data_IF_611329398667
#
_entry.id   IF_611329398667
#
_cell.length_a   1.000
_cell.length_b   1.000
_cell.length_c   1.000
_cell.angle_alpha   90.00
_cell.angle_beta   90.00
_cell.angle_gamma   90.00
#
_symmetry.space_group_name_H-M   'P 1'
#
loop_
_entity.id
_entity.type
_entity.pdbx_description
1 polymer ?
#
# COMPACT_ATOMS: atom_id res chain seq x y z
N UNK A 1 13.48 42.83 -10.73
CA UNK A 1 14.63 41.64 -10.32
C UNK A 1 14.41 40.93 -9.39
N UNK A 2 14.02 39.62 -9.57
CA UNK A 2 13.58 38.31 -8.65
C UNK A 2 15.02 37.91 -7.83
N UNK A 3 14.53 37.75 -6.50
CA UNK A 3 15.74 37.55 -5.76
C UNK A 3 16.53 36.43 -5.67
N UNK A 4 17.54 35.91 -5.91
CA UNK A 4 18.33 34.66 -5.49
C UNK A 4 17.62 33.91 -4.36
N UNK A 5 16.96 32.96 -4.40
CA UNK A 5 16.03 32.25 -3.29
C UNK A 5 16.99 31.99 -2.16
N UNK A 6 16.46 32.50 -0.78
CA UNK A 6 17.29 32.99 0.24
C UNK A 6 17.21 31.76 1.45
N UNK A 7 16.04 30.80 0.88
CA UNK A 7 15.76 30.06 2.23
C UNK A 7 16.09 28.33 1.27
N UNK A 8 16.32 27.46 1.80
CA UNK A 8 15.66 25.81 1.71
C UNK A 8 14.35 25.33 1.80
N UNK A 9 13.50 26.38 2.27
CA UNK A 9 11.90 26.20 2.06
C UNK A 9 11.86 26.47 0.60
N UNK A 10 11.95 27.58 -0.03
CA UNK A 10 11.23 28.15 -0.91
C UNK A 10 12.60 27.51 -2.20
N UNK A 11 13.58 26.99 -2.12
CA UNK A 11 14.15 25.81 -2.88
C UNK A 11 13.29 24.71 -3.20
N UNK A 12 12.97 24.39 -2.43
CA UNK A 12 12.04 22.80 -2.12
C UNK A 12 10.91 23.22 -2.57
N UNK A 13 9.88 24.45 -2.41
CA UNK A 13 8.62 24.35 -3.27
C UNK A 13 8.93 24.36 -4.27
N UNK A 14 9.99 25.79 -4.75
CA UNK A 14 10.15 25.47 -6.51
C UNK A 14 10.98 24.09 -7.26
N UNK A 15 11.42 23.29 -6.41
CA UNK A 15 11.97 21.93 -6.67
C UNK A 15 10.42 21.37 -6.41
N UNK A 16 9.85 20.85 -5.96
CA UNK A 16 8.05 20.60 -5.98
C UNK A 16 7.17 20.93 -7.23
N UNK A 17 7.24 22.18 -7.27
CA UNK A 17 6.14 22.47 -8.07
C UNK A 17 6.87 22.43 -9.65
N UNK A 18 7.71 22.75 -10.20
CA UNK A 18 8.81 21.94 -11.48
C UNK A 18 8.77 20.49 -11.44
N UNK A 19 8.48 19.91 -10.64
CA UNK A 19 8.63 18.17 -10.60
C UNK A 19 6.96 18.19 -10.92
N UNK A 20 5.94 18.60 -10.48
CA UNK A 20 4.37 18.67 -10.63
C UNK A 20 4.22 19.29 -11.98
N UNK A 21 4.69 19.86 -12.84
CA UNK A 21 4.67 21.19 -14.16
C UNK A 21 5.01 19.53 -14.98
N UNK A 22 6.01 18.87 -14.68
CA UNK A 22 6.75 17.95 -15.73
C UNK A 22 6.21 16.87 -15.76
N UNK A 23 5.43 16.08 -14.35
CA UNK A 23 4.72 15.44 -14.34
C UNK A 23 3.32 15.09 -15.32
N UNK A 24 2.86 16.42 -15.15
CA UNK A 24 1.82 16.76 -15.66
C UNK A 24 1.70 17.00 -17.62
N UNK A 25 2.89 17.48 -17.72
CA UNK A 25 3.42 17.81 -19.03
C UNK A 25 3.57 16.27 -19.60
N UNK A 26 4.04 15.35 -19.09
CA UNK A 26 4.19 14.18 -19.52
C UNK A 26 2.88 13.29 -19.92
N UNK A 27 2.00 13.39 -18.79
CA UNK A 27 0.92 12.67 -18.97
C UNK A 27 -0.04 13.29 -19.98
N UNK A 28 -0.07 14.77 -20.35
CA UNK A 28 -0.92 14.78 -21.51
C UNK A 28 -0.36 14.35 -23.08
N UNK A 29 1.62 14.67 -22.76
CA UNK A 29 2.13 13.95 -24.09
C UNK A 29 1.60 12.54 -24.22
N UNK A 30 1.18 11.84 -22.93
CA UNK A 30 0.97 10.28 -23.03
C UNK A 30 0.06 9.96 -23.42
N UNK A 31 -1.17 10.40 -23.44
CA UNK A 31 -2.54 10.55 -24.26
C UNK A 31 -3.48 9.19 -24.95
N UNK A 32 -2.13 9.18 -26.12
CA UNK A 32 -2.19 8.48 -27.22
C UNK A 32 -1.53 6.79 -27.74
N UNK A 33 -0.86 6.64 -26.71
CA UNK A 33 -0.10 5.35 -26.73
C UNK A 33 0.59 4.32 -24.73
N UNK A 34 0.48 3.29 -24.64
CA UNK A 34 0.69 2.74 -23.28
C UNK A 34 2.06 3.04 -23.12
N UNK A 35 2.25 3.96 -22.68
CA UNK A 35 3.78 4.29 -21.69
C UNK A 35 3.87 3.86 -20.74
N UNK A 36 5.28 2.92 -20.25
CA UNK A 36 5.70 2.67 -18.88
C UNK A 36 5.07 3.97 -18.25
N UNK A 37 5.17 3.68 -16.43
CA UNK A 37 4.75 5.05 -15.94
C UNK A 37 6.50 5.70 -15.31
N UNK A 38 6.32 7.01 -15.79
CA UNK A 38 7.86 7.91 -16.05
C UNK A 38 8.32 7.73 -14.16
N UNK A 39 9.53 7.50 -14.28
CA UNK A 39 10.65 6.91 -12.86
C UNK A 39 10.53 8.14 -12.16
N UNK A 40 9.55 8.44 -11.35
CA UNK A 40 9.79 9.72 -10.48
C UNK A 40 10.81 9.97 -9.12
N UNK A 41 11.13 8.68 -8.74
CA UNK A 41 12.86 8.76 -8.42
C UNK A 41 13.98 9.69 -9.27
N UNK A 42 14.57 9.28 -10.76
CA UNK A 42 15.49 9.85 -11.16
C UNK A 42 14.89 11.03 -11.61
N UNK A 43 13.49 11.39 -11.42
CA UNK A 43 12.71 13.12 -11.77
C UNK A 43 13.60 13.90 -10.83
N UNK A 44 12.94 13.31 -9.67
CA UNK A 44 13.07 14.03 -8.25
C UNK A 44 14.56 14.58 -8.34
N UNK A 45 14.60 13.22 -8.20
CA UNK A 45 16.77 13.13 -7.93
C UNK A 45 17.57 14.87 -9.46
N UNK A 46 17.07 15.06 -10.74
CA UNK A 46 17.22 15.93 -11.43
C UNK A 46 16.88 17.15 -10.62
N UNK A 47 15.83 17.26 -10.80
CA UNK A 47 15.60 18.67 -10.16
C UNK A 47 16.05 19.36 -8.45
N UNK A 48 16.13 17.91 -7.66
CA UNK A 48 16.97 18.35 -6.72
C UNK A 48 18.20 18.65 -6.63
N UNK A 49 18.73 17.81 -7.94
CA UNK A 49 20.30 18.64 -8.24
C UNK A 49 20.03 20.02 -8.85
N UNK A 50 19.56 20.34 -9.87
CA UNK A 50 18.91 21.33 -10.33
C UNK A 50 19.51 22.66 -9.31
N UNK A 51 18.59 22.38 -8.58
CA UNK A 51 18.01 23.49 -7.60
C UNK A 51 18.83 23.72 -5.98
N UNK A 52 19.98 22.43 -6.48
CA UNK A 52 20.85 22.70 -4.87
C UNK A 52 20.52 21.99 -3.28
N UNK A 53 19.39 21.10 -3.57
CA UNK A 53 18.99 20.92 -2.41
C UNK A 53 19.64 19.97 -1.54
N UNK A 54 19.55 19.96 -0.21
CA UNK A 54 20.05 19.04 0.60
C UNK A 54 19.90 17.79 0.97
N UNK A 55 18.54 17.78 0.50
CA UNK A 55 17.55 16.63 0.59
C UNK A 55 16.55 16.23 -0.65
N UNK A 56 16.43 15.36 -1.07
CA UNK A 56 15.60 15.22 -2.19
C UNK A 56 13.88 15.25 -1.68
N UNK A 57 13.03 15.77 -2.58
CA UNK A 57 11.78 15.74 -2.44
C UNK A 57 11.50 14.27 -1.75
N UNK A 58 10.58 14.26 -0.86
CA UNK A 58 9.57 13.16 -0.20
C UNK A 58 8.58 12.65 -1.69
N UNK A 59 7.84 11.36 -1.64
CA UNK A 59 6.79 11.63 -2.66
C UNK A 59 5.49 11.92 -2.10
N UNK A 60 5.61 12.04 -0.97
CA UNK A 60 4.38 12.69 -0.05
C UNK A 60 4.29 14.12 -0.49
N UNK A 61 5.18 15.01 -0.40
CA UNK A 61 5.79 16.11 -0.76
C UNK A 61 5.12 16.82 -2.10
N UNK A 62 5.50 15.57 -2.72
CA UNK A 62 5.31 15.96 -4.79
C UNK A 62 3.85 15.66 -4.57
N UNK A 63 2.97 14.43 -4.12
CA UNK A 63 1.73 14.16 -4.02
C UNK A 63 0.81 15.74 -3.57
N UNK A 64 0.95 15.64 -2.13
CA UNK A 64 0.32 17.29 -1.77
C UNK A 64 0.50 18.39 -2.73
N UNK A 65 1.70 18.66 -3.73
CA UNK A 65 1.42 19.92 -4.59
C UNK A 65 0.57 19.65 -5.29
N UNK A 66 0.41 18.57 -5.92
CA UNK A 66 -0.58 18.26 -6.89
C UNK A 66 -1.69 18.56 -7.35
N UNK A 67 -2.43 19.75 -8.34
CA UNK A 67 -3.96 20.02 -8.11
C UNK A 67 -4.92 19.00 -8.20
N UNK A 68 -6.08 19.10 -7.23
CA UNK A 68 -6.87 18.05 -7.38
C UNK A 68 -7.31 17.74 -8.83
N UNK A 69 -8.04 18.49 -9.71
CA UNK A 69 -7.74 17.90 -10.96
C UNK A 69 -6.80 16.82 -11.34
N UNK A 70 -6.07 16.98 -11.17
CA UNK A 70 -4.45 15.82 -11.73
C UNK A 70 -4.19 14.73 -10.60
N UNK A 71 -5.03 15.22 -9.59
CA UNK A 71 -4.50 14.22 -7.95
C UNK A 71 -5.10 12.76 -8.45
N UNK A 72 -6.16 12.10 -9.06
CA UNK A 72 -6.85 10.92 -9.57
C UNK A 72 -5.75 10.09 -10.86
N UNK A 73 -6.18 11.54 -11.90
CA UNK A 73 -5.27 10.85 -13.20
C UNK A 73 -3.80 10.44 -12.68
N UNK A 74 -2.90 11.15 -11.68
CA UNK A 74 -1.51 10.89 -11.39
C UNK A 74 -1.65 9.96 -10.68
N UNK A 75 -2.30 9.73 -9.88
CA UNK A 75 -2.82 8.55 -8.13
C UNK A 75 -2.08 7.16 -8.61
N UNK A 76 -1.96 6.92 -9.74
CA UNK A 76 -1.56 5.24 -10.86
C UNK A 76 -0.19 5.40 -10.47
N UNK A 77 0.76 6.82 -10.45
CA UNK A 77 2.21 6.95 -10.65
C UNK A 77 2.51 7.21 -9.70
N UNK A 78 1.79 7.65 -8.96
CA UNK A 78 2.12 7.65 -7.49
C UNK A 78 1.91 7.03 -6.51
N UNK A 79 1.51 6.13 -6.53
CA UNK A 79 1.02 5.02 -5.87
C UNK A 79 2.43 4.55 -5.33
N UNK A 80 2.80 4.10 -4.41
CA UNK A 80 3.78 3.51 -3.62
C UNK A 80 3.15 2.16 -3.58
N UNK A 81 4.29 1.31 -4.57
CA UNK A 81 4.13 -0.12 -4.43
C UNK A 81 3.93 -1.10 -3.01
N UNK A 82 2.88 -1.48 -2.94
CA UNK A 82 1.92 -1.97 -1.65
C UNK A 82 3.38 -2.63 -1.10
N UNK A 83 3.61 -2.17 -0.04
CA UNK A 83 4.58 -2.41 0.76
C UNK A 83 4.87 -4.02 1.13
N UNK A 84 5.73 -4.96 0.93
CA UNK A 84 5.49 -6.03 1.65
C UNK A 84 5.43 -6.13 2.86
N UNK A 85 4.75 -6.90 3.82
CA UNK A 85 4.64 -6.75 5.30
C UNK A 85 6.05 -6.85 5.94
N UNK A 86 6.64 -6.34 7.20
CA UNK A 86 7.97 -5.42 7.34
C UNK A 86 9.03 -6.84 7.39
N UNK A 87 8.37 -8.12 7.52
CA UNK A 87 9.33 -9.80 7.54
C UNK A 87 9.50 -10.00 6.01
N UNK A 88 8.95 -9.37 5.29
CA UNK A 88 8.95 -9.72 3.76
C UNK A 88 8.22 -11.53 3.64
N UNK A 89 7.66 -12.12 4.78
CA UNK A 89 6.42 -12.98 4.68
C UNK A 89 4.98 -12.45 5.04
N UNK A 90 4.21 -13.69 4.06
CA UNK A 90 2.76 -13.30 4.18
C UNK A 90 2.42 -14.56 4.67
N UNK A 91 2.12 -14.62 5.95
CA UNK A 91 1.17 -15.52 6.88
C UNK A 91 -0.23 -15.87 6.06
N UNK A 92 -0.41 -16.68 6.06
CA UNK A 92 -1.56 -17.21 5.38
C UNK A 92 -2.37 -18.06 6.25
N UNK A 93 -3.13 -17.95 6.68
CA UNK A 93 -4.14 -18.77 7.79
C UNK A 93 -5.16 -20.08 6.57
N UNK A 94 -5.18 -21.05 6.67
CA UNK A 94 -6.62 -21.89 6.10
C UNK A 94 -7.02 -23.22 6.90
N UNK A 95 -8.36 -23.26 7.13
CA UNK A 95 -8.78 -24.07 7.82
C UNK A 95 -9.19 -25.49 6.68
N UNK A 96 -9.23 -26.81 7.63
CA UNK A 96 -9.44 -27.93 6.45
C UNK A 96 -11.02 -28.44 6.39
N UNK A 97 -11.69 -28.61 5.85
CA UNK A 97 -13.14 -29.14 6.08
C UNK A 97 -13.50 -29.76 7.18
N UNK A 98 -14.73 -29.01 8.09
CA UNK A 98 -15.06 -29.75 9.38
C UNK A 98 -15.01 -31.16 10.06
N UNK A 99 -14.76 -31.76 10.55
CA UNK A 99 -14.78 -33.19 10.81
C UNK A 99 -14.16 -33.73 12.03
N UNK A 100 -15.54 -34.92 12.84
CA UNK A 100 -15.20 -35.11 14.04
C UNK A 100 -14.10 -35.69 14.42
N UNK A 101 -13.34 -35.30 15.92
CA UNK A 101 -12.17 -36.56 16.20
C UNK A 101 -12.37 -37.88 16.20
N UNK A 102 -11.30 -38.22 15.53
CA UNK A 102 -11.03 -40.25 15.94
C UNK A 102 -11.52 -40.79 17.20
N UNK A 103 -11.03 -39.88 18.33
CA UNK A 103 -11.09 -40.72 19.82
C UNK A 103 -12.41 -40.47 20.24
N UNK A 104 -13.40 -40.22 19.41
CA UNK A 104 -14.96 -39.79 19.54
C UNK A 104 -15.35 -41.42 19.17
N UNK A 105 -14.96 -42.16 18.73
CA UNK A 105 -15.35 -43.33 18.23
C UNK A 105 -14.89 -44.36 19.16
N UNK A 106 -13.74 -44.05 19.98
CA UNK A 106 -13.16 -45.01 21.36
C UNK A 106 -14.08 -44.62 22.42
N UNK A 107 -14.21 -43.08 22.24
CA UNK A 107 -14.62 -42.70 24.07
C UNK A 107 -16.09 -42.03 23.84
N UNK A 108 -16.59 -42.13 23.08
CA UNK A 108 -17.88 -41.53 23.05
C UNK A 108 -18.31 -40.01 23.09
N UNK A 109 -17.66 -39.35 23.52
CA UNK A 109 -17.42 -37.45 24.06
C UNK A 109 -16.98 -37.14 23.10
N UNK A 110 -16.48 -35.71 22.58
CA UNK A 110 -15.43 -34.97 22.18
C UNK A 110 -14.99 -34.01 23.64
N UNK A 111 -13.87 -33.60 23.35
CA UNK A 111 -12.88 -32.93 24.52
C UNK A 111 -14.14 -32.40 25.61
N UNK A 112 -14.20 -32.20 26.35
CA UNK A 112 -14.97 -31.44 27.99
C UNK A 112 -14.54 -29.81 27.75
N UNK A 113 -13.35 -29.63 27.04
CA UNK A 113 -12.82 -27.87 26.72
C UNK A 113 -13.20 -27.59 25.66
N UNK A 114 -13.77 -28.61 24.72
CA UNK A 114 -14.04 -27.99 23.10
C UNK A 114 -15.08 -27.59 22.87
N UNK A 115 -14.96 -25.80 22.54
CA UNK A 115 -16.26 -25.37 22.64
C UNK A 115 -16.87 -25.56 21.29
N UNK A 116 -16.67 -25.80 20.15
CA UNK A 116 -16.85 -25.91 19.27
C UNK A 116 -16.94 -27.28 17.78
N UNK A 117 -17.15 -27.31 16.71
CA UNK A 117 -17.16 -28.21 15.96
C UNK A 117 -18.55 -28.65 15.22
N UNK A 118 -18.70 -29.95 14.29
CA UNK A 118 -19.72 -30.11 13.97
C UNK A 118 -20.40 -30.77 14.08
N UNK A 119 -20.46 -31.05 16.22
CA UNK A 119 -21.95 -31.07 16.93
C UNK A 119 -21.98 -30.16 17.78
N UNK A 120 -21.34 -29.01 17.50
CA UNK A 120 -21.96 -27.86 18.29
C UNK A 120 -22.80 -27.08 17.95
N UNK A 121 -23.11 -25.98 18.80
CA UNK A 121 -24.15 -24.91 18.30
C UNK A 121 -24.07 -24.01 17.48
N UNK A 122 -22.42 -23.97 17.42
CA UNK A 122 -21.81 -22.92 16.22
C UNK A 122 -21.80 -23.48 14.96
N UNK A 123 -22.97 -22.69 14.46
CA UNK A 123 -23.17 -22.80 12.84
C UNK A 123 -21.80 -22.91 12.03
N UNK A 124 -21.88 -24.42 11.37
CA UNK A 124 -20.84 -24.34 10.84
C UNK A 124 -19.18 -24.51 11.34
N UNK A 125 -19.24 -24.13 12.37
CA UNK A 125 -17.44 -24.03 12.41
C UNK A 125 -16.40 -25.17 12.72
N UNK A 126 -15.24 -25.01 12.22
CA UNK A 126 -14.11 -26.12 12.67
C UNK A 126 -14.27 -26.07 14.06
N UNK A 127 -13.28 -27.95 14.61
CA UNK A 127 -13.30 -28.34 15.82
C UNK A 127 -12.83 -27.07 16.28
N UNK A 128 -12.83 -26.82 17.61
CA UNK A 128 -12.71 -26.05 18.44
C UNK A 128 -12.54 -24.15 18.35
N UNK A 129 -13.29 -24.17 17.18
CA UNK A 129 -13.37 -22.97 16.28
C UNK A 129 -14.98 -22.35 16.84
N UNK A 130 -15.08 -21.15 17.08
CA UNK A 130 -16.25 -20.78 17.25
C UNK A 130 -17.43 -19.84 15.93
N UNK A 131 -16.11 -19.59 14.92
CA UNK A 131 -16.79 -19.03 13.89
C UNK A 131 -16.87 -17.86 13.35
N UNK A 132 -16.39 -16.98 15.01
CA UNK A 132 -16.15 -15.64 15.18
C UNK A 132 -14.76 -14.92 15.04
N UNK A 133 -14.03 -16.28 14.60
CA UNK A 133 -12.55 -16.00 14.80
C UNK A 133 -12.11 -14.72 13.11
N UNK A 134 -11.41 -13.70 13.69
CA UNK A 134 -10.92 -13.46 12.39
C UNK A 134 -9.61 -14.18 11.57
N UNK A 135 -10.02 -14.79 9.97
CA UNK A 135 -8.93 -15.44 9.49
C UNK A 135 -8.36 -14.13 8.90
N UNK A 136 -6.91 -14.69 9.50
CA UNK A 136 -5.85 -13.39 9.16
C UNK A 136 -5.57 -13.41 7.61
#
# INVERSE_FOLDING_TARGET
MIAPPTSQSELHLLCVSAVVRDLISTYNSSSSSATEPPNVNSLRSKYAKKYGLKAVPRLTDVLAAVPEEWKDRLRGWLKAKPVRTASGVAVVAVMCKPHRCPHVAMTGNICVYCPGGPDSDFEYSTQSYTGYEVSC
#
